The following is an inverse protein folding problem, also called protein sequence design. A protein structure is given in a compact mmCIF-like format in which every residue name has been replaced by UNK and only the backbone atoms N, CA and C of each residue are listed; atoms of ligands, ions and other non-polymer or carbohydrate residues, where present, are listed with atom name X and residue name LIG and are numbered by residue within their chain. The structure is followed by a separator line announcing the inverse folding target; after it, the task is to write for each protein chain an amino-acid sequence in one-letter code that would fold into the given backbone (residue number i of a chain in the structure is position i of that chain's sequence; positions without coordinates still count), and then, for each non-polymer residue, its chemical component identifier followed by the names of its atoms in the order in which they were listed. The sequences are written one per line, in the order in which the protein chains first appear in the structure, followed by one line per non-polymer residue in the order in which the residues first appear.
data_IF_881637895826
#
_entry.id   IF_881637895826
#
_cell.length_a   1.000
_cell.length_b   1.000
_cell.length_c   1.000
_cell.angle_alpha   90.00
_cell.angle_beta   90.00
_cell.angle_gamma   90.00
#
_symmetry.space_group_name_H-M   'P 1'
#
loop_
_entity.id
_entity.type
_entity.pdbx_description
1 polymer ?
#
# COMPACT_ATOMS: atom_id res chain seq x y z
N UNK A 1 -23.52 3.07 -7.97
CA UNK A 1 -21.66 3.24 -7.13
C UNK A 1 -21.56 1.73 -6.47
N UNK A 2 -20.98 0.56 -6.53
CA UNK A 2 -20.95 -0.28 -5.82
C UNK A 2 -19.84 0.22 -4.36
N UNK A 3 -20.31 0.10 -3.09
CA UNK A 3 -20.02 0.53 -1.74
C UNK A 3 -18.09 0.12 -1.84
N UNK A 4 -17.11 0.73 -1.45
CA UNK A 4 -16.10 0.33 -1.26
C UNK A 4 -15.59 -0.81 0.19
N UNK A 5 -14.84 -2.25 -0.16
CA UNK A 5 -15.38 -2.87 0.75
C UNK A 5 -14.26 -2.80 1.65
N UNK A 6 -14.31 -3.22 3.05
CA UNK A 6 -13.32 -3.33 3.89
C UNK A 6 -11.71 -3.29 3.51
N UNK A 7 -11.87 -4.39 2.26
CA UNK A 7 -10.66 -4.88 2.01
C UNK A 7 -10.23 -2.96 1.07
N UNK A 8 -10.58 -2.95 0.04
CA UNK A 8 -10.36 -1.33 -0.18
C UNK A 8 -10.05 -0.42 0.04
N UNK A 9 -10.78 -0.16 1.54
CA UNK A 9 -10.68 0.71 1.94
C UNK A 9 -9.11 0.70 3.22
N UNK A 10 -8.85 -0.09 3.19
CA UNK A 10 -7.38 -0.66 4.23
C UNK A 10 -6.68 -0.91 3.08
N UNK A 11 -6.80 -1.27 2.18
CA UNK A 11 -5.70 -1.11 0.89
C UNK A 11 -4.69 0.07 0.49
N UNK A 12 -6.13 0.94 0.64
CA UNK A 12 -5.18 2.29 0.44
C UNK A 12 -4.73 2.95 1.26
N UNK A 13 -5.05 2.66 2.73
CA UNK A 13 -4.07 3.08 3.79
C UNK A 13 -2.95 2.53 3.73
N UNK A 14 -2.89 1.13 3.29
CA UNK A 14 -1.50 0.74 3.41
C UNK A 14 -0.70 1.43 2.58
N UNK A 15 -0.95 1.08 1.21
CA UNK A 15 -0.47 2.39 0.24
C UNK A 15 0.51 3.27 0.89
N UNK A 16 -0.32 4.52 1.46
CA UNK A 16 0.00 5.79 2.21
C UNK A 16 1.25 4.99 2.91
N UNK A 17 0.77 4.20 3.72
CA UNK A 17 1.85 4.04 4.96
C UNK A 17 3.24 3.14 4.51
N UNK A 18 3.15 2.62 3.39
CA UNK A 18 3.99 1.86 2.63
C UNK A 18 5.08 2.82 2.07
N UNK A 19 4.34 3.50 1.39
CA UNK A 19 4.92 4.84 0.99
C UNK A 19 5.67 6.04 1.47
N UNK A 20 4.98 6.11 2.67
CA UNK A 20 6.22 6.47 3.93
C UNK A 20 7.11 6.13 4.65
N UNK A 21 6.83 4.99 4.56
CA UNK A 21 8.13 4.27 4.94
C UNK A 21 9.21 4.26 4.17
N UNK A 22 9.46 3.95 2.74
CA UNK A 22 9.91 3.88 1.86
C UNK A 22 10.42 5.43 1.72
N UNK A 23 9.53 6.65 2.16
CA UNK A 23 10.29 8.03 1.50
C UNK A 23 11.27 8.62 2.93
N UNK A 24 10.58 7.80 3.90
CA UNK A 24 11.58 8.38 5.19
C UNK A 24 12.31 7.57 6.03
N UNK A 25 12.42 6.38 5.55
CA UNK A 25 13.50 5.22 6.56
C UNK A 25 14.20 4.37 5.63
N UNK A 26 14.18 4.39 4.04
CA UNK A 26 14.89 3.60 3.24
C UNK A 26 15.79 4.45 2.78
N UNK A 27 17.45 4.41 3.21
CA UNK A 27 18.52 4.76 2.58
C UNK A 27 18.55 4.44 1.21
N UNK A 28 18.17 3.86 0.78
CA UNK A 28 18.71 2.92 -0.66
C UNK A 28 18.47 3.72 -1.87
N UNK A 29 19.13 4.57 -2.67
CA UNK A 29 18.51 5.43 -3.79
C UNK A 29 18.19 4.63 -5.24
N UNK A 30 18.15 3.39 -5.03
CA UNK A 30 17.41 2.45 -5.98
C UNK A 30 16.14 2.82 -5.68
N UNK A 31 15.74 2.60 -4.51
CA UNK A 31 14.31 2.30 -4.56
C UNK A 31 13.77 3.66 -3.62
N UNK A 32 14.44 4.86 -3.81
CA UNK A 32 13.71 6.14 -3.87
C UNK A 32 13.02 6.85 -4.96
N UNK A 33 13.25 6.35 -6.05
CA UNK A 33 12.57 6.41 -7.43
C UNK A 33 11.04 5.97 -6.94
N UNK A 34 11.16 4.49 -6.56
CA UNK A 34 9.67 3.75 -6.68
C UNK A 34 8.40 4.07 -6.36
N UNK A 35 7.35 4.20 -7.05
CA UNK A 35 6.56 4.52 -6.52
C UNK A 35 5.38 3.14 -6.37
N UNK A 36 4.61 3.29 -5.67
CA UNK A 36 3.76 2.04 -5.00
C UNK A 36 2.47 2.58 -6.07
N UNK A 37 1.78 1.74 -6.80
CA UNK A 37 0.43 1.78 -7.48
C UNK A 37 -0.32 1.21 -7.20
N UNK A 38 -0.52 0.78 -6.37
CA UNK A 38 -1.73 -0.45 -5.80
C UNK A 38 -1.42 -1.03 -4.87
N UNK A 39 -2.43 -1.52 -3.98
CA UNK A 39 -2.09 -2.37 -2.89
C UNK A 39 -3.75 -3.45 -2.87
N UNK A 40 -3.27 -4.98 -2.86
CA UNK A 40 -4.29 -5.73 -3.06
C UNK A 40 -4.22 -6.71 -1.97
N UNK A 41 -5.75 -6.28 -0.86
CA UNK A 41 -5.71 -6.50 0.11
C UNK A 41 -6.81 -7.85 -0.08
N UNK A 42 -6.26 -9.08 0.59
CA UNK A 42 -7.57 -10.43 0.68
C UNK A 42 -8.44 -10.05 1.43
N UNK A 43 -9.69 -10.57 1.16
CA UNK A 43 -11.20 -10.42 1.96
C UNK A 43 -11.22 -10.40 3.28
N UNK A 44 -10.36 -11.51 3.68
CA UNK A 44 -10.15 -11.97 5.12
C UNK A 44 -9.00 -11.17 5.88
N UNK A 45 -8.70 -9.81 5.30
CA UNK A 45 -7.96 -8.63 5.66
C UNK A 45 -6.05 -9.58 5.99
N UNK A 46 -5.80 -10.80 5.72
CA UNK A 46 -4.48 -11.02 6.41
C UNK A 46 -3.47 -11.14 5.17
N UNK A 47 -3.18 -10.81 3.89
CA UNK A 47 -2.70 -10.80 3.01
C UNK A 47 -2.59 -9.67 2.25
N UNK A 48 -1.54 -8.55 1.87
CA UNK A 48 -1.39 -7.48 1.31
C UNK A 48 -0.20 -8.05 -0.17
N UNK A 49 -1.07 -7.64 -0.97
CA UNK A 49 -0.10 -7.81 -2.39
C UNK A 49 -0.10 -6.50 -2.47
N UNK A 50 1.55 -6.02 -2.73
CA UNK A 50 1.93 -4.51 -3.54
C UNK A 50 2.66 -4.54 -4.88
#
# INVERSE_FOLDING_TARGET
MKPYTRADRISGRIQVAITDLLRKKMQNPKVEMATITGVKLTSDLRIADV
#
